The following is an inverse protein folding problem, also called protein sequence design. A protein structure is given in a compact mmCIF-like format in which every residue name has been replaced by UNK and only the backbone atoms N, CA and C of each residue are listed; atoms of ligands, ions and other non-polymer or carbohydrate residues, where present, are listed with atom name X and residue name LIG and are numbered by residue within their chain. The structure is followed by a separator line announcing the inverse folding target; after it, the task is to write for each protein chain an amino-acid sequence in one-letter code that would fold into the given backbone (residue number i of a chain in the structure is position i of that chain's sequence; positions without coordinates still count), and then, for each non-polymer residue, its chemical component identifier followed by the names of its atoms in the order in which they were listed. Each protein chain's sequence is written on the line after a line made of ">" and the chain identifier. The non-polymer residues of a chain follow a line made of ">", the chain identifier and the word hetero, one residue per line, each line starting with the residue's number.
data_IF_247471949419
#
_entry.id   IF_247471949419
#
_cell.length_a   1.000
_cell.length_b   1.000
_cell.length_c   1.000
_cell.angle_alpha   90.00
_cell.angle_beta   90.00
_cell.angle_gamma   90.00
#
_symmetry.space_group_name_H-M   'P 1'
#
loop_
_entity.id
_entity.type
_entity.pdbx_description
1 polymer ?
#
# COMPACT_ATOMS: atom_id res chain seq x y z
N UNK A 1 -67.29 -56.77 5.08
CA UNK A 1 -65.59 -56.85 5.61
C UNK A 1 -65.36 -55.43 4.76
N UNK A 2 -64.97 -54.70 5.72
CA UNK A 2 -64.34 -53.18 5.16
C UNK A 2 -63.45 -53.08 6.19
N UNK A 3 -62.03 -52.91 5.18
CA UNK A 3 -60.64 -52.53 5.62
C UNK A 3 -60.38 -51.22 5.69
N UNK A 4 -60.05 -50.88 7.44
CA UNK A 4 -59.81 -50.03 7.80
C UNK A 4 -58.59 -49.26 6.99
N UNK A 5 -58.96 -47.80 6.54
CA UNK A 5 -57.44 -47.10 6.05
C UNK A 5 -56.96 -46.31 7.25
N UNK A 6 -55.99 -46.20 7.41
CA UNK A 6 -55.35 -45.70 8.17
C UNK A 6 -54.70 -44.06 7.52
N UNK A 7 -54.68 -42.74 8.30
CA UNK A 7 -54.38 -41.97 7.80
C UNK A 7 -52.39 -41.96 8.19
N UNK A 8 -51.48 -41.86 6.69
CA UNK A 8 -50.58 -41.72 6.76
C UNK A 8 -50.47 -39.53 7.45
N UNK A 9 -49.47 -39.80 8.43
CA UNK A 9 -48.76 -38.96 9.55
C UNK A 9 -47.44 -38.07 8.90
N UNK A 10 -47.96 -36.82 8.37
CA UNK A 10 -47.32 -36.05 7.70
C UNK A 10 -46.41 -35.30 9.06
N UNK A 11 -45.32 -35.65 8.75
CA UNK A 11 -44.03 -35.67 9.49
C UNK A 11 -43.72 -34.00 9.02
N UNK A 12 -43.72 -33.19 9.44
CA UNK A 12 -43.34 -31.78 9.23
C UNK A 12 -42.20 -31.83 10.19
N UNK A 13 -41.08 -31.61 9.22
CA UNK A 13 -39.68 -31.34 9.08
C UNK A 13 -39.86 -29.75 9.91
N UNK A 14 -39.00 -29.32 11.18
CA UNK A 14 -38.66 -27.95 11.66
C UNK A 14 -38.02 -27.53 10.89
N UNK A 15 -38.75 -26.33 9.84
CA UNK A 15 -38.23 -25.13 9.33
C UNK A 15 -36.48 -25.08 10.61
N UNK A 16 -35.49 -25.15 9.86
CA UNK A 16 -34.34 -24.81 10.26
C UNK A 16 -34.16 -23.49 9.22
N UNK A 17 -34.66 -22.49 9.81
CA UNK A 17 -33.98 -21.60 9.64
C UNK A 17 -32.70 -20.98 9.70
N UNK A 18 -31.50 -21.53 8.59
CA UNK A 18 -30.48 -21.44 8.87
C UNK A 18 -29.69 -19.38 9.10
N UNK A 19 -29.90 -19.24 10.82
CA UNK A 19 -29.56 -17.87 10.73
C UNK A 19 -27.97 -17.53 10.77
N UNK A 20 -27.47 -17.67 9.02
CA UNK A 20 -26.33 -17.24 9.19
C UNK A 20 -25.97 -15.94 8.98
N UNK A 21 -27.13 -15.01 8.65
CA UNK A 21 -26.98 -13.81 8.10
C UNK A 21 -26.23 -12.77 8.61
N UNK A 22 -26.19 -12.66 9.99
CA UNK A 22 -26.12 -11.27 10.81
C UNK A 22 -24.65 -11.53 11.04
N UNK A 23 -24.15 -12.51 11.35
CA UNK A 23 -22.67 -12.56 11.71
C UNK A 23 -21.71 -12.34 10.61
N UNK A 24 -21.84 -13.27 9.46
CA UNK A 24 -21.46 -12.71 8.11
C UNK A 24 -21.95 -11.45 7.67
N UNK A 25 -23.43 -11.06 7.71
CA UNK A 25 -23.15 -9.61 7.11
C UNK A 25 -22.25 -8.74 7.78
N UNK A 26 -22.35 -8.54 9.48
CA UNK A 26 -21.28 -8.19 9.75
C UNK A 26 -19.68 -7.94 9.75
N UNK A 27 -19.11 -8.95 9.21
CA UNK A 27 -17.83 -9.54 9.00
C UNK A 27 -17.73 -9.25 7.59
N UNK A 28 -18.47 -9.35 6.55
CA UNK A 28 -18.70 -9.56 5.15
C UNK A 28 -18.21 -8.09 4.34
N UNK A 29 -18.54 -7.09 5.35
CA UNK A 29 -17.90 -5.55 5.03
C UNK A 29 -16.62 -5.43 5.21
N UNK A 30 -15.89 -5.72 6.98
CA UNK A 30 -14.29 -5.73 7.04
C UNK A 30 -13.69 -6.54 5.96
N UNK A 31 -14.35 -7.73 5.69
CA UNK A 31 -13.35 -8.86 5.20
C UNK A 31 -13.49 -8.39 3.34
N UNK A 32 -13.82 -7.88 2.66
CA UNK A 32 -14.48 -7.34 1.37
C UNK A 32 -13.33 -5.89 1.49
N UNK A 33 -13.53 -4.99 2.31
CA UNK A 33 -12.44 -3.71 2.76
C UNK A 33 -10.92 -4.32 3.13
N UNK A 34 -10.44 -5.75 3.56
CA UNK A 34 -9.56 -6.16 3.51
C UNK A 34 -8.76 -6.95 2.63
N UNK A 35 -10.05 -7.26 1.63
CA UNK A 35 -9.53 -8.36 0.41
C UNK A 35 -9.27 -6.59 -0.46
N UNK A 36 -10.08 -5.80 -0.78
CA UNK A 36 -10.03 -4.35 -1.27
C UNK A 36 -8.41 -3.93 -1.61
N UNK A 37 -8.15 -3.63 -0.40
CA UNK A 37 -6.95 -2.85 0.21
C UNK A 37 -5.53 -3.69 -0.22
N UNK A 38 -6.07 -5.24 0.00
CA UNK A 38 -4.57 -6.53 -0.52
C UNK A 38 -4.65 -6.27 -2.05
N UNK A 39 -6.25 -6.13 -2.90
CA UNK A 39 -6.05 -6.01 -3.84
C UNK A 39 -4.81 -5.35 -4.91
N UNK A 40 -5.32 -3.73 -4.10
CA UNK A 40 -4.50 -2.57 -4.49
C UNK A 40 -3.15 -3.04 -4.15
N UNK A 41 -3.06 -3.27 -2.94
CA UNK A 41 -1.58 -3.85 -2.68
C UNK A 41 -0.56 -4.18 -4.03
N UNK A 42 -1.66 -5.59 -4.29
CA UNK A 42 -0.97 -6.65 -5.60
C UNK A 42 -0.85 -5.62 -6.74
N UNK A 43 -2.15 -4.78 -7.10
CA UNK A 43 -1.94 -4.00 -8.16
C UNK A 43 -0.70 -3.34 -8.60
N UNK A 44 -0.28 -2.13 -7.08
CA UNK A 44 0.92 -1.30 -7.03
C UNK A 44 2.16 -2.08 -7.10
N UNK A 45 2.49 -3.08 -6.40
CA UNK A 45 3.44 -4.24 -6.44
C UNK A 45 3.61 -4.43 -8.13
N UNK A 46 2.62 -4.93 -8.32
CA UNK A 46 2.37 -5.66 -9.63
C UNK A 46 3.34 -4.26 -10.64
N UNK A 47 2.34 -3.10 -10.49
CA UNK A 47 3.59 -1.98 -11.34
C UNK A 47 5.16 -1.54 -11.39
N UNK A 48 5.30 -2.01 -9.65
CA UNK A 48 6.75 -1.42 -9.30
C UNK A 48 7.58 -2.71 -9.88
N UNK A 49 7.05 -3.52 -9.61
CA UNK A 49 7.73 -4.88 -10.97
C UNK A 49 7.72 -4.08 -11.92
N UNK A 50 6.58 -3.97 -12.54
CA UNK A 50 7.14 -3.80 -14.41
C UNK A 50 7.51 -2.65 -14.63
N UNK A 51 7.66 -1.64 -14.02
CA UNK A 51 8.64 -0.43 -14.00
C UNK A 51 10.54 -1.34 -13.90
N UNK A 52 10.64 -1.75 -12.30
CA UNK A 52 11.89 -2.62 -12.42
C UNK A 52 12.16 -3.23 -13.53
N UNK A 53 11.68 -4.73 -14.29
CA UNK A 53 12.07 -4.91 -15.27
C UNK A 53 11.96 -4.85 -16.29
N UNK A 54 11.41 -3.14 -16.67
CA UNK A 54 11.82 -2.68 -17.66
C UNK A 54 13.17 -1.72 -17.99
N UNK A 55 13.26 -1.08 -16.24
CA UNK A 55 14.69 -0.78 -16.01
C UNK A 55 15.67 -1.39 -16.55
N UNK A 56 16.02 -2.52 -16.10
CA UNK A 56 17.06 -3.06 -15.53
C UNK A 56 16.97 -5.00 -15.74
N UNK A 57 15.81 -5.17 -16.64
CA UNK A 57 15.52 -6.63 -16.71
C UNK A 57 14.72 -7.52 -16.06
N UNK A 58 14.30 -8.65 -15.82
CA UNK A 58 13.85 -9.53 -15.29
C UNK A 58 14.36 -10.52 -14.44
N UNK A 59 15.88 -10.77 -14.24
CA UNK A 59 16.86 -10.99 -13.21
C UNK A 59 17.02 -10.19 -12.15
N UNK A 60 16.14 -10.65 -11.27
CA UNK A 60 16.74 -10.00 -9.62
C UNK A 60 17.91 -10.09 -9.01
N UNK A 61 18.67 -10.83 -9.16
CA UNK A 61 20.28 -10.93 -9.18
C UNK A 61 21.03 -9.20 -9.61
N UNK A 62 20.76 -9.59 -11.11
CA UNK A 62 21.18 -7.60 -11.36
C UNK A 62 20.31 -6.58 -11.30
N UNK A 63 19.16 -6.48 -10.81
CA UNK A 63 18.37 -5.61 -10.79
C UNK A 63 17.76 -5.20 -9.02
N UNK A 64 18.35 -4.48 -8.48
CA UNK A 64 18.33 -4.24 -6.93
C UNK A 64 16.79 -3.55 -6.38
N UNK A 65 16.01 -3.01 -7.33
CA UNK A 65 14.77 -2.22 -7.50
C UNK A 65 14.05 -3.51 -7.68
N UNK A 66 13.99 -4.55 -8.69
CA UNK A 66 13.09 -5.56 -8.66
C UNK A 66 13.25 -6.76 -7.48
N UNK A 67 14.48 -6.97 -6.78
CA UNK A 67 14.71 -7.34 -5.44
C UNK A 67 13.64 -6.79 -4.41
N UNK A 68 13.74 -5.73 -4.30
CA UNK A 68 12.98 -4.73 -3.43
C UNK A 68 11.44 -4.96 -3.75
N UNK A 69 10.66 -5.21 -4.68
CA UNK A 69 9.45 -4.89 -5.13
C UNK A 69 9.24 -6.35 -4.65
N UNK A 70 10.04 -7.35 -4.91
CA UNK A 70 9.81 -8.81 -4.45
C UNK A 70 9.91 -9.22 -3.33
N UNK A 71 10.47 -8.16 -2.22
CA UNK A 71 10.46 -8.37 -1.29
C UNK A 71 9.14 -7.65 -0.21
N UNK A 72 8.99 -6.43 -0.81
CA UNK A 72 7.38 -5.73 -0.23
C UNK A 72 6.30 -6.97 -1.00
N UNK A 73 6.29 -8.02 -1.96
CA UNK A 73 5.50 -8.56 -2.05
C UNK A 73 5.40 -9.67 -1.61
N UNK A 74 6.29 -10.28 -0.60
CA UNK A 74 6.54 -11.37 0.45
C UNK A 74 5.85 -10.50 1.31
N UNK A 75 6.26 -9.39 2.18
CA UNK A 75 5.78 -8.19 3.14
C UNK A 75 4.00 -8.11 3.24
N UNK A 76 3.42 -8.21 1.95
CA UNK A 76 2.22 -8.16 1.87
C UNK A 76 1.65 -10.02 1.64
N UNK A 77 2.57 -10.91 1.95
CA UNK A 77 1.97 -12.25 1.26
C UNK A 77 0.92 -12.48 0.13
N UNK A 78 1.55 -11.69 -0.94
CA UNK A 78 1.44 -12.21 -2.46
C UNK A 78 2.01 -13.15 -2.69
N UNK A 79 1.44 -14.00 -3.35
CA UNK A 79 1.40 -15.93 -3.84
C UNK A 79 2.57 -15.34 -5.18
N UNK A 80 3.49 -16.05 -5.41
CA UNK A 80 4.98 -16.52 -5.60
C UNK A 80 4.77 -16.18 -6.50
N UNK A 81 3.76 -17.46 -7.50
CA UNK A 81 3.03 -17.31 -9.05
C UNK A 81 2.44 -16.12 -9.27
N UNK A 82 1.83 -15.40 -8.39
CA UNK A 82 1.44 -13.60 -8.54
C UNK A 82 2.64 -13.20 -9.38
N UNK A 83 3.90 -13.22 -8.60
CA UNK A 83 5.13 -12.15 -9.08
C UNK A 83 6.04 -12.82 -9.80
N UNK A 84 5.86 -13.77 -10.32
CA UNK A 84 6.50 -14.95 -10.99
C UNK A 84 5.62 -14.21 -12.67
N UNK A 85 4.64 -14.29 -12.36
CA UNK A 85 3.71 -14.06 -13.87
C UNK A 85 3.89 -12.63 -14.02
N UNK A 86 3.90 -11.53 -13.30
CA UNK A 86 4.27 -9.79 -13.46
C UNK A 86 5.25 -10.20 -13.78
N UNK A 87 6.56 -10.48 -13.67
CA UNK A 87 7.64 -10.30 -14.12
C UNK A 87 7.99 -11.18 -15.72
N UNK A 88 7.31 -12.11 -15.86
CA UNK A 88 6.81 -12.55 -17.35
C UNK A 88 6.22 -11.53 -18.38
N UNK A 89 5.06 -11.17 -17.86
CA UNK A 89 4.32 -10.05 -18.11
C UNK A 89 5.17 -8.66 -18.74
N UNK A 90 5.91 -8.36 -17.47
CA UNK A 90 6.31 -7.21 -17.72
C UNK A 90 7.56 -7.53 -18.77
N UNK A 91 8.29 -8.31 -18.69
CA UNK A 91 9.21 -8.90 -19.87
C UNK A 91 9.03 -8.79 -21.22
N UNK A 92 7.58 -8.86 -21.66
CA UNK A 92 6.53 -9.59 -22.93
C UNK A 92 6.96 -7.44 -23.83
N UNK A 93 7.15 -7.77 -24.79
CA UNK A 93 7.12 -6.19 -25.70
C UNK A 93 5.86 -6.08 -25.91
N UNK A 94 4.39 -6.14 -25.59
CA UNK A 94 2.97 -5.64 -25.15
C UNK A 94 2.93 -5.25 -23.86
N UNK A 95 3.73 -5.13 -22.99
CA UNK A 95 3.14 -4.63 -21.54
C UNK A 95 3.69 -3.68 -21.76
N UNK A 96 2.52 -2.50 -21.52
CA UNK A 96 2.83 -0.94 -21.59
C UNK A 96 4.24 -0.50 -20.43
N UNK A 97 4.50 0.94 -20.76
CA UNK A 97 5.52 1.54 -19.68
C UNK A 97 4.66 2.18 -19.13
N UNK A 98 5.34 2.00 -17.75
CA UNK A 98 4.51 2.81 -17.06
C UNK A 98 5.52 4.13 -16.43
N UNK A 99 4.99 5.44 -16.41
CA UNK A 99 5.94 6.86 -16.13
C UNK A 99 5.82 6.79 -14.35
N UNK A 100 6.02 7.36 -13.71
CA UNK A 100 5.90 7.96 -12.09
C UNK A 100 6.18 8.91 -12.46
N UNK A 101 4.64 9.36 -11.73
CA UNK A 101 4.96 11.17 -11.43
C UNK A 101 4.22 11.51 -10.00
N UNK A 102 4.49 12.36 -9.70
CA UNK A 102 4.22 13.38 -8.77
C UNK A 102 3.19 14.33 -8.56
N UNK A 103 2.09 14.35 -8.53
CA UNK A 103 1.32 15.28 -8.24
C UNK A 103 1.14 15.73 -6.98
N UNK A 104 0.77 17.10 -7.07
CA UNK A 104 1.37 18.11 -5.64
C UNK A 104 -0.62 19.27 -6.04
N UNK A 105 -1.14 19.14 -4.23
CA UNK A 105 -2.19 19.91 -4.16
C UNK A 105 -2.11 19.72 -2.67
N UNK A 106 -3.52 20.38 -2.52
CA UNK A 106 -4.00 20.41 -0.68
C UNK A 106 -5.10 19.76 -1.09
N UNK A 107 -5.49 18.63 -0.02
CA UNK A 107 -6.71 18.71 0.51
C UNK A 107 -7.89 19.72 1.85
N UNK A 108 -8.74 19.41 1.82
CA UNK A 108 -9.67 20.17 2.83
C UNK A 108 -8.71 20.81 3.67
N UNK A 109 -9.00 22.01 4.72
CA UNK A 109 -8.26 22.86 5.65
C UNK A 109 -7.06 23.19 5.07
N UNK A 110 -6.08 22.75 4.05
CA UNK A 110 -5.19 23.76 3.48
C UNK A 110 -3.84 22.55 3.63
N UNK A 111 -4.18 21.40 4.28
CA UNK A 111 -3.73 19.81 4.46
C UNK A 111 -2.45 19.89 2.94
N UNK A 112 -1.31 19.86 2.72
CA UNK A 112 -0.25 19.44 1.70
C UNK A 112 -0.53 18.32 1.21
N UNK A 113 -0.50 17.85 -0.07
CA UNK A 113 -0.92 16.20 -0.44
C UNK A 113 0.17 16.44 -1.68
N UNK A 114 0.82 15.26 -1.99
CA UNK A 114 1.63 14.26 -2.34
C UNK A 114 1.01 13.03 -3.06
N UNK A 115 0.74 12.96 -4.15
CA UNK A 115 0.30 11.63 -4.99
C UNK A 115 0.97 11.42 -5.85
N UNK A 116 1.57 9.86 -5.06
CA UNK A 116 2.26 9.22 -6.31
C UNK A 116 1.91 8.72 -7.08
N UNK A 117 2.18 8.42 -8.25
CA UNK A 117 1.75 7.66 -9.53
C UNK A 117 2.31 6.89 -9.85
N UNK A 118 2.07 5.50 -10.59
CA UNK A 118 2.45 5.38 -11.71
C UNK A 118 1.35 4.62 -12.83
N UNK A 119 1.57 5.25 -13.88
CA UNK A 119 0.69 5.25 -14.97
C UNK A 119 1.36 5.07 -16.58
N UNK A 120 0.16 4.34 -17.10
CA UNK A 120 0.64 4.20 -18.98
C UNK A 120 0.38 5.50 -19.36
N UNK A 121 -0.54 6.54 -18.65
CA UNK A 121 -1.18 7.41 -19.55
C UNK A 121 -1.46 8.81 -18.59
N UNK A 122 -0.08 9.29 -18.72
CA UNK A 122 -0.14 10.72 -17.84
C UNK A 122 -1.42 12.15 -17.84
N UNK A 123 -2.07 11.96 -19.42
CA UNK A 123 -3.29 12.81 -19.01
C UNK A 123 -4.36 12.32 -18.55
N UNK A 124 -4.75 11.15 -18.93
CA UNK A 124 -5.59 10.64 -17.87
C UNK A 124 -5.57 10.58 -16.43
N UNK A 125 -4.34 10.20 -15.90
CA UNK A 125 -4.17 10.38 -14.36
C UNK A 125 -4.25 11.98 -13.93
N UNK A 126 -3.64 12.89 -14.94
CA UNK A 126 -3.81 13.99 -14.33
C UNK A 126 -5.42 15.00 -14.14
N UNK A 127 -6.16 14.35 -14.87
CA UNK A 127 -7.62 14.25 -14.77
C UNK A 127 -8.20 13.95 -13.24
N UNK A 128 -7.87 12.71 -13.37
CA UNK A 128 -8.57 11.67 -12.63
C UNK A 128 -8.33 12.30 -10.87
N UNK A 129 -6.93 12.53 -10.63
CA UNK A 129 -6.44 13.35 -9.65
C UNK A 129 -6.91 14.61 -9.52
N UNK A 130 -6.93 15.23 -10.34
CA UNK A 130 -7.62 17.09 -10.61
C UNK A 130 -9.28 16.71 -10.06
N UNK A 131 -10.00 15.99 -10.47
CA UNK A 131 -11.26 15.61 -10.76
C UNK A 131 -11.44 14.81 -8.83
N UNK A 132 -10.72 14.19 -8.45
CA UNK A 132 -10.77 13.74 -7.27
C UNK A 132 -10.40 14.98 -5.62
N UNK A 133 -9.36 15.56 -6.14
CA UNK A 133 -9.06 16.82 -5.66
C UNK A 133 -10.41 17.97 -4.99
N UNK A 134 -10.90 18.07 -6.39
CA UNK A 134 -12.02 19.17 -6.60
C UNK A 134 -14.11 18.99 -6.12
N UNK A 135 -13.67 17.35 -6.06
CA UNK A 135 -14.54 16.79 -5.58
C UNK A 135 -14.63 16.44 -3.95
N UNK A 136 -13.55 16.07 -3.39
CA UNK A 136 -13.47 16.32 -1.93
C UNK A 136 -12.68 17.57 -1.61
N UNK A 137 -13.40 18.75 -1.82
CA UNK A 137 -12.98 20.21 -0.88
C UNK A 137 -11.72 20.47 -1.45
N UNK A 138 -10.88 19.72 -2.00
CA UNK A 138 -9.86 20.16 -2.48
C UNK A 138 -9.04 20.77 -3.49
N UNK A 139 -7.82 21.10 -3.97
CA UNK A 139 -7.24 21.68 -4.99
C UNK A 139 -6.05 21.17 -5.43
N UNK A 140 -5.95 20.85 -6.59
CA UNK A 140 -4.32 20.50 -7.13
C UNK A 140 -3.85 21.57 -7.31
N UNK A 141 -2.43 21.81 -7.07
CA UNK A 141 -1.51 22.50 -6.90
C UNK A 141 -0.44 22.47 -8.43
N UNK A 142 0.60 23.45 -8.31
CA UNK A 142 1.81 23.45 -9.53
C UNK A 142 2.55 22.53 -8.88
N UNK A 143 3.61 21.99 -9.55
CA UNK A 143 5.14 21.64 -9.40
C UNK A 143 5.58 22.10 -8.41
N UNK A 144 6.44 21.43 -7.38
CA UNK A 144 7.21 22.32 -6.22
C UNK A 144 6.16 23.11 -5.39
N UNK A 145 4.63 23.48 -5.17
CA UNK A 145 3.98 24.15 -4.17
C UNK A 145 3.75 23.34 -2.89
N UNK A 146 3.88 22.26 -2.86
CA UNK A 146 4.12 21.62 -1.75
C UNK A 146 5.41 20.24 -1.43
N UNK A 147 5.94 20.01 -2.29
CA UNK A 147 7.24 19.42 -2.22
C UNK A 147 8.14 19.91 -1.65
N UNK A 148 8.36 20.79 -1.38
CA UNK A 148 9.65 21.56 -0.21
C UNK A 148 8.70 21.15 1.25
N UNK A 149 7.72 20.69 1.62
CA UNK A 149 7.20 20.01 3.08
C UNK A 149 7.66 18.69 3.37
N UNK A 150 7.62 17.89 1.79
CA UNK A 150 8.21 16.66 2.83
C UNK A 150 9.53 16.41 2.42
N UNK A 151 10.72 15.49 3.10
CA UNK A 151 11.80 14.58 2.90
C UNK A 151 11.18 13.51 2.03
N UNK A 152 12.65 13.35 0.96
CA UNK A 152 12.57 11.79 0.37
C UNK A 152 13.20 10.99 1.12
N UNK A 153 13.03 10.16 1.75
CA UNK A 153 13.50 9.50 3.11
C UNK A 153 13.36 7.60 2.21
N UNK A 154 14.14 7.03 2.96
CA UNK A 154 14.13 5.72 2.86
C UNK A 154 13.65 5.42 3.91
N UNK A 155 12.69 4.47 4.15
CA UNK A 155 11.36 3.77 4.87
C UNK A 155 11.56 2.17 4.83
N UNK A 156 12.12 1.50 6.36
CA UNK A 156 12.47 0.35 6.43
C UNK A 156 11.33 -0.57 7.30
N UNK A 157 10.68 -1.41 7.27
CA UNK A 157 9.56 -2.14 7.95
C UNK A 157 9.66 -3.27 8.63
N UNK A 158 10.02 -3.44 10.24
CA UNK A 158 10.32 -5.09 10.71
C UNK A 158 9.33 -4.98 11.41
N UNK A 159 9.37 -6.68 11.32
CA UNK A 159 8.47 -7.29 12.11
C UNK A 159 9.64 -7.40 13.72
N UNK A 160 8.54 -7.06 14.82
CA UNK A 160 9.48 -6.70 15.71
C UNK A 160 9.92 -8.11 16.97
N UNK A 161 8.46 -9.20 15.82
CA UNK A 161 9.23 -10.55 16.69
C UNK A 161 10.24 -11.25 15.52
N UNK A 162 10.91 -10.96 14.89
CA UNK A 162 12.07 -11.18 14.08
C UNK A 162 13.23 -10.61 14.30
N UNK A 163 12.98 -9.23 14.59
CA UNK A 163 14.17 -8.37 14.76
C UNK A 163 14.37 -7.65 16.34
N UNK A 164 15.56 -8.31 16.96
CA UNK A 164 15.32 -7.89 18.02
C UNK A 164 16.67 -6.15 17.88
N UNK A 165 15.53 -5.43 18.04
CA UNK A 165 16.16 -4.08 18.36
C UNK A 165 17.31 -3.64 19.01
N UNK A 166 17.37 -4.13 20.22
CA UNK A 166 18.61 -3.64 21.06
C UNK A 166 19.72 -4.40 20.76
N UNK A 167 20.01 -5.57 20.52
CA UNK A 167 21.25 -5.53 19.84
C UNK A 167 21.92 -5.37 18.62
N UNK A 168 20.72 -4.86 17.48
CA UNK A 168 21.01 -4.13 15.79
C UNK A 168 21.26 -2.92 16.37
N UNK A 169 20.54 -2.09 16.86
CA UNK A 169 20.56 -0.44 16.55
C UNK A 169 21.87 0.07 16.13
N UNK A 170 22.66 -0.62 17.00
CA UNK A 170 23.78 0.23 16.58
C UNK A 170 24.35 -0.15 15.17
N UNK A 171 24.21 -1.69 15.02
CA UNK A 171 24.73 -1.53 13.76
C UNK A 171 23.78 -1.25 12.34
N UNK A 172 22.54 -0.55 12.75
CA UNK A 172 21.33 0.05 11.69
C UNK A 172 21.72 1.39 11.79
N UNK A 173 22.50 2.37 13.07
CA UNK A 173 22.79 3.00 12.86
C UNK A 173 23.87 3.57 11.80
N UNK A 174 25.11 2.49 12.42
CA UNK A 174 26.20 2.93 11.36
C UNK A 174 26.09 2.50 10.07
N UNK A 175 25.00 1.64 9.91
CA UNK A 175 24.88 1.51 8.02
C UNK A 175 23.65 3.13 7.78
N UNK A 176 23.72 3.82 8.12
CA UNK A 176 22.96 5.17 8.03
C UNK A 176 21.30 5.54 8.17
N UNK A 177 20.68 4.61 9.38
CA UNK A 177 19.85 5.01 10.10
C UNK A 177 19.72 6.38 10.63
N UNK A 178 19.39 6.95 10.33
CA UNK A 178 18.71 8.50 10.72
C UNK A 178 17.72 8.33 12.18
N UNK A 179 16.99 7.56 12.09
CA UNK A 179 15.81 7.70 13.06
C UNK A 179 15.15 6.66 13.42
N UNK A 180 15.48 5.73 13.92
CA UNK A 180 14.51 3.96 14.61
C UNK A 180 13.54 4.88 15.45
N UNK A 181 12.01 3.85 15.28
CA UNK A 181 10.65 4.04 15.96
C UNK A 181 10.23 2.56 16.18
N UNK A 182 9.75 2.20 17.21
CA UNK A 182 9.49 0.96 17.82
C UNK A 182 8.26 1.49 18.51
N UNK A 183 7.20 0.62 17.80
CA UNK A 183 5.86 0.51 18.39
C UNK A 183 5.44 -1.32 18.95
N UNK A 184 4.76 -1.82 19.21
CA UNK A 184 4.05 -3.02 19.53
C UNK A 184 3.48 -3.56 18.25
N UNK A 185 3.86 -3.29 17.34
CA UNK A 185 3.69 -3.81 15.86
C UNK A 185 4.31 -3.75 15.02
N UNK A 186 5.17 -3.16 14.99
CA UNK A 186 6.54 -2.62 13.77
C UNK A 186 7.76 -1.81 14.54
N UNK A 187 9.10 -2.37 13.85
CA UNK A 187 10.07 -1.25 14.04
C UNK A 187 10.34 -0.61 12.76
N UNK A 188 10.22 0.63 12.84
CA UNK A 188 10.77 1.47 11.30
C UNK A 188 11.90 2.74 11.21
N UNK A 189 12.72 1.85 10.52
CA UNK A 189 13.95 2.74 10.22
C UNK A 189 13.61 3.31 9.14
N UNK A 190 14.69 4.98 9.22
CA UNK A 190 14.16 6.15 8.41
C UNK A 190 16.20 6.36 8.18
N UNK A 191 15.83 6.38 7.01
CA UNK A 191 17.72 6.72 6.17
C UNK A 191 17.00 7.83 5.33
N UNK A 192 18.60 8.77 5.02
CA UNK A 192 18.45 9.79 3.63
C UNK A 192 17.96 8.91 2.72
N UNK A 193 17.54 9.76 1.39
CA UNK A 193 17.37 8.99 0.28
C UNK A 193 18.50 8.24 -0.44
N UNK A 194 19.75 9.26 -0.08
CA UNK A 194 21.21 8.48 -0.41
C UNK A 194 21.45 7.40 0.18
N UNK A 195 21.33 7.20 1.04
CA UNK A 195 21.37 5.82 2.19
C UNK A 195 20.71 4.48 1.70
N UNK A 196 19.76 4.71 1.61
CA UNK A 196 18.72 3.89 1.01
C UNK A 196 19.16 2.68 0.49
N UNK A 197 20.15 3.05 -0.93
CA UNK A 197 20.91 1.77 -1.33
C UNK A 197 22.06 1.26 -0.37
N UNK A 198 22.53 1.93 0.12
CA UNK A 198 23.73 1.56 1.31
C UNK A 198 22.87 0.06 2.09
N UNK A 199 21.91 0.63 3.29
CA UNK A 199 21.06 0.21 4.37
C UNK A 199 20.44 -0.95 3.35
N UNK A 200 20.13 -1.49 2.65
CA UNK A 200 19.45 -2.49 1.44
C UNK A 200 20.72 -3.76 1.49
N UNK A 201 21.78 -2.83 0.88
CA UNK A 201 23.23 -4.31 0.95
C UNK A 201 23.46 -4.55 2.25
N UNK A 202 23.59 -3.79 3.04
CA UNK A 202 23.78 -4.25 4.35
C UNK A 202 22.63 -5.08 4.88
N UNK A 203 21.83 -4.77 4.91
CA UNK A 203 20.57 -5.73 5.62
C UNK A 203 20.40 -7.54 4.35
N UNK A 204 20.70 -7.00 3.41
CA UNK A 204 20.89 -8.19 2.46
C UNK A 204 22.39 -9.06 3.02
N UNK A 205 23.32 -8.40 3.62
CA UNK A 205 24.34 -8.82 4.42
C UNK A 205 24.28 -9.56 5.37
N UNK A 206 23.62 -9.15 5.98
CA UNK A 206 23.26 -9.84 7.73
C UNK A 206 21.99 -10.69 7.54
N UNK A 207 21.39 -10.78 6.51
CA UNK A 207 20.24 -11.86 6.62
C UNK A 207 19.06 -11.42 6.78
N UNK A 208 19.22 -9.79 7.03
CA UNK A 208 17.33 -8.91 7.99
C UNK A 208 16.50 -8.72 6.70
N UNK A 209 15.66 -9.66 6.60
CA UNK A 209 14.27 -9.44 5.64
C UNK A 209 13.53 -8.24 6.45
N UNK A 210 13.38 -6.96 5.93
CA UNK A 210 12.11 -6.21 6.57
C UNK A 210 11.35 -6.63 5.52
N UNK A 211 9.84 -6.38 6.50
CA UNK A 211 8.64 -6.86 5.61
C UNK A 211 8.20 -5.17 4.68
N UNK A 212 8.75 -4.40 4.49
CA UNK A 212 8.95 -3.63 3.36
C UNK A 212 10.15 -2.41 3.16
N UNK A 213 9.96 -2.74 2.00
CA UNK A 213 11.55 -1.38 2.12
C UNK A 213 10.61 -0.49 0.89
N UNK A 214 10.55 1.33 1.01
CA UNK A 214 10.31 1.78 0.29
C UNK A 214 10.82 3.24 0.02
N UNK A 215 10.86 3.94 -0.16
CA UNK A 215 10.88 5.13 -0.44
C UNK A 215 9.62 6.14 -0.35
N UNK A 216 9.76 7.14 0.51
CA UNK A 216 8.86 7.80 1.21
C UNK A 216 8.87 9.28 1.08
N UNK A 217 7.88 10.10 1.00
CA UNK A 217 7.67 11.39 1.19
C UNK A 217 7.21 11.67 2.81
N UNK A 218 8.29 11.99 3.84
CA UNK A 218 7.68 12.44 4.82
C UNK A 218 8.03 13.98 5.30
N UNK A 219 6.55 14.23 5.98
CA UNK A 219 6.22 16.09 6.24
C UNK A 219 7.20 16.01 7.35
N UNK A 220 7.84 17.65 7.05
CA UNK A 220 8.59 18.19 8.23
C UNK A 220 8.26 18.84 9.19
N UNK A 221 6.90 18.99 9.29
CA UNK A 221 5.94 19.46 10.36
C UNK A 221 4.13 18.94 10.01
N UNK A 222 3.68 18.59 10.75
CA UNK A 222 2.55 17.83 10.97
C UNK A 222 1.36 19.11 11.58
N UNK A 223 -0.02 18.88 11.07
CA UNK A 223 -1.12 20.18 10.88
C UNK A 223 -2.15 19.18 12.34
N UNK A 224 -2.29 19.61 13.54
CA UNK A 224 -3.15 19.12 14.02
C UNK A 224 -4.71 19.53 13.38
N UNK A 225 -5.89 19.04 13.55
CA UNK A 225 -7.34 19.29 12.79
C UNK A 225 -7.99 19.08 13.96
N UNK A 226 -9.51 19.34 14.46
CA UNK A 226 -10.15 18.86 14.96
C UNK A 226 -10.89 17.47 14.29
N UNK A 227 -11.23 16.51 14.67
CA UNK A 227 -11.75 15.26 14.61
C UNK A 227 -13.01 15.40 12.89
N UNK A 228 -13.53 15.94 13.27
CA UNK A 228 -14.97 16.95 11.70
C UNK A 228 -14.04 17.00 10.57
N UNK A 229 -12.71 18.09 10.67
CA UNK A 229 -12.14 18.28 9.40
C UNK A 229 -11.14 16.82 9.40
N UNK A 230 -10.50 16.46 10.16
CA UNK A 230 -9.30 15.07 9.47
C UNK A 230 -10.57 13.70 9.02
N UNK A 231 -11.27 14.11 9.44
CA UNK A 231 -12.47 12.99 8.20
C UNK A 231 -12.98 13.57 7.32
N UNK A 232 -13.10 15.12 7.02
CA UNK A 232 -12.78 15.67 5.61
C UNK A 232 -11.83 15.14 4.79
N UNK A 233 -10.17 15.60 5.47
CA UNK A 233 -9.62 15.41 4.76
C UNK A 233 -8.62 13.79 4.24
N UNK A 234 -9.62 13.06 5.34
CA UNK A 234 -9.29 11.37 4.83
C UNK A 234 -9.86 10.79 3.83
N UNK A 235 -11.23 11.53 3.74
CA UNK A 235 -12.29 11.38 2.75
C UNK A 235 -11.40 11.39 1.31
N UNK A 236 -10.63 12.95 1.25
CA UNK A 236 -10.40 12.89 0.02
C UNK A 236 -9.27 12.27 0.09
N UNK A 237 -8.03 11.96 0.93
CA UNK A 237 -6.89 10.84 0.55
C UNK A 237 -7.36 9.28 0.10
N UNK A 238 -8.83 9.17 0.77
CA UNK A 238 -9.19 7.90 0.68
C UNK A 238 -9.62 7.91 -0.80
N UNK A 239 -10.31 8.97 -1.57
CA UNK A 239 -10.97 9.14 -2.80
C UNK A 239 -9.32 9.57 -4.22
N UNK A 240 -8.56 9.56 -3.72
CA UNK A 240 -7.43 9.50 -3.92
C UNK A 240 -6.35 8.39 -4.23
N UNK A 241 -6.23 7.85 -3.16
CA UNK A 241 -6.16 6.39 -3.18
C UNK A 241 -6.76 5.32 -3.71
N UNK A 242 -8.36 5.35 -4.18
CA UNK A 242 -9.17 4.64 -4.79
C UNK A 242 -8.62 4.63 -6.03
N UNK A 243 -8.04 5.37 -6.97
CA UNK A 243 -7.84 6.06 -8.26
C UNK A 243 -6.52 4.74 -8.78
N UNK A 244 -6.34 3.57 -9.75
CA UNK A 244 -5.82 2.93 -9.95
C UNK A 244 -3.99 2.92 -10.16
N UNK A 245 -4.26 4.71 -10.42
CA UNK A 245 -3.19 4.97 -11.37
C UNK A 245 -2.16 5.69 -9.86
N UNK A 246 -3.01 5.67 -8.68
CA UNK A 246 -2.24 6.02 -7.39
C UNK A 246 -1.52 5.24 -6.83
N UNK A 247 -0.11 5.41 -6.41
CA UNK A 247 0.57 4.30 -6.04
C UNK A 247 0.65 4.73 -4.03
N UNK A 248 0.61 5.71 -3.87
CA UNK A 248 0.95 6.52 -2.60
C UNK A 248 0.29 7.76 -2.44
N UNK A 249 -0.49 7.91 -1.19
CA UNK A 249 -0.65 9.46 -0.90
C UNK A 249 -0.12 9.59 0.10
N UNK A 250 0.95 11.10 0.40
CA UNK A 250 1.44 11.55 1.23
C UNK A 250 0.97 12.76 1.65
N UNK A 251 0.41 12.95 3.34
CA UNK A 251 -0.13 14.34 4.00
C UNK A 251 0.84 14.29 5.16
N UNK A 252 0.45 15.74 5.57
CA UNK A 252 1.09 16.39 7.04
C UNK A 252 -0.40 16.63 8.17
N UNK A 253 -1.38 15.51 8.10
CA UNK A 253 -2.06 15.55 8.68
C UNK A 253 -1.53 14.50 10.34
N UNK A 254 -1.45 15.60 11.28
CA UNK A 254 -1.04 14.73 12.64
C UNK A 254 -2.07 13.54 13.19
#
# INVERSE_FOLDING_TARGET
>A
MLASLHPFSIFTLPNFTFTMGRIFEKRKHKMFARFDKMAKGFSRIGKDIAIAVKQAGPNPDNNPRLRMAIQNAKGLNMPKDRVEAAIKRASSKEEKDFQELVYEGYAPHGVPVLVACATDNPTRTVANIRLHFSKNGGSMGNSGSVMFMFEHRGVFKFDPAKLNLDEVELDLIDAGAEDIQRDEEEIVVYTKFTEFGHMQKFLEAKGWEPKSSELQYIPTTTKELSEAEQDEVMECVSALEADDDVQNVYHNLA
#
